data_IF_825056767425
#
_entry.id   IF_825056767425
#
_cell.length_a   1.000
_cell.length_b   1.000
_cell.length_c   1.000
_cell.angle_alpha   90.00
_cell.angle_beta   90.00
_cell.angle_gamma   90.00
#
_symmetry.space_group_name_H-M   'P 1'
#
loop_
_entity.id
_entity.type
_entity.pdbx_description
1 polymer ?
#
# COMPACT_ATOMS: atom_id res chain seq x y z
N UNK A 1 -27.46 15.33 -3.22
CA UNK A 1 -26.79 14.09 -2.75
C UNK A 1 -26.71 14.20 -1.53
N UNK A 2 -25.45 15.28 -0.92
CA UNK A 2 -25.12 15.36 0.44
C UNK A 2 -25.94 15.72 1.31
N UNK A 3 -26.30 16.86 1.10
CA UNK A 3 -27.91 17.78 1.89
C UNK A 3 -28.78 16.38 1.90
N UNK A 4 -29.25 16.14 1.20
CA UNK A 4 -30.26 14.78 1.06
C UNK A 4 -30.02 13.93 1.63
N UNK A 5 -28.80 13.35 1.85
CA UNK A 5 -28.14 12.65 2.84
C UNK A 5 -28.54 12.93 4.51
N UNK A 6 -27.85 14.14 4.76
CA UNK A 6 -28.04 14.91 5.95
C UNK A 6 -29.40 14.80 6.68
N UNK A 7 -30.51 15.74 5.39
CA UNK A 7 -31.66 15.60 5.95
C UNK A 7 -32.54 14.19 5.87
N UNK A 8 -32.32 13.67 5.24
CA UNK A 8 -32.62 12.15 5.40
C UNK A 8 -32.89 11.37 6.94
N UNK A 9 -31.28 11.89 7.24
CA UNK A 9 -31.22 10.92 8.86
C UNK A 9 -31.15 11.72 9.70
N UNK A 10 -31.85 12.74 9.50
CA UNK A 10 -31.79 14.21 10.40
C UNK A 10 -30.25 14.62 11.19
N UNK A 11 -29.43 14.14 10.50
CA UNK A 11 -28.54 14.99 10.56
C UNK A 11 -27.78 16.22 11.08
N UNK A 12 -27.40 16.81 12.07
CA UNK A 12 -26.55 17.98 12.22
C UNK A 12 -26.38 18.93 10.91
N UNK A 13 -26.90 20.20 10.81
CA UNK A 13 -26.66 20.86 10.08
C UNK A 13 -25.25 21.53 10.01
N UNK A 14 -24.92 21.96 11.10
CA UNK A 14 -23.41 22.43 11.44
C UNK A 14 -22.54 21.40 10.85
N UNK A 15 -22.60 19.92 10.78
CA UNK A 15 -21.69 18.98 10.27
C UNK A 15 -21.86 18.71 8.97
N UNK A 16 -23.15 18.76 8.44
CA UNK A 16 -23.47 19.24 6.83
C UNK A 16 -22.45 20.34 6.16
N UNK A 17 -23.18 21.77 7.09
CA UNK A 17 -22.32 22.52 5.94
C UNK A 17 -20.40 22.43 6.20
N UNK A 18 -20.14 21.85 7.47
CA UNK A 18 -18.74 21.40 7.39
C UNK A 18 -17.49 20.40 6.16
N UNK A 19 -19.02 19.38 6.39
CA UNK A 19 -18.24 18.63 5.28
C UNK A 19 -18.78 18.85 3.94
N UNK A 20 -19.00 19.36 3.44
CA UNK A 20 -19.31 20.61 2.49
C UNK A 20 -18.19 21.32 2.32
N UNK A 21 -17.98 22.13 3.19
CA UNK A 21 -16.79 22.95 3.06
C UNK A 21 -15.49 22.21 3.03
N UNK A 22 -15.29 21.23 4.02
CA UNK A 22 -14.15 20.25 3.24
C UNK A 22 -14.25 19.51 1.80
N UNK A 23 -15.15 19.19 1.55
CA UNK A 23 -15.74 18.44 0.27
C UNK A 23 -15.13 19.69 -1.18
N UNK A 24 -15.33 21.31 -0.32
CA UNK A 24 -15.81 21.99 -1.43
C UNK A 24 -13.80 22.86 -1.60
N UNK A 25 -12.93 22.29 -0.56
CA UNK A 25 -11.26 22.40 -0.55
C UNK A 25 -10.86 21.95 -1.17
N UNK A 26 -11.16 21.10 -2.00
CA UNK A 26 -10.38 20.05 -2.50
C UNK A 26 -10.49 19.09 -3.14
N UNK A 27 -9.70 18.16 -3.57
CA UNK A 27 -10.17 16.82 -4.07
C UNK A 27 -9.50 15.56 -2.63
N UNK A 28 -10.42 14.86 -1.82
CA UNK A 28 -9.93 14.07 -1.24
C UNK A 28 -9.79 12.48 -1.70
N UNK A 29 -8.78 12.32 -1.85
CA UNK A 29 -9.12 10.44 -2.08
C UNK A 29 -9.26 9.60 -0.66
N UNK A 30 -10.29 8.68 -1.22
CA UNK A 30 -10.41 7.65 0.23
C UNK A 30 -9.90 6.50 -0.45
N UNK A 31 -9.12 5.83 -0.01
CA UNK A 31 -8.70 4.71 0.35
C UNK A 31 -9.31 3.66 0.87
N UNK A 32 -9.97 2.18 0.13
CA UNK A 32 -10.94 1.32 1.27
C UNK A 32 -9.41 -0.02 1.08
N UNK A 33 -9.32 -0.19 2.35
CA UNK A 33 -8.36 -1.93 2.56
C UNK A 33 -9.09 -2.53 3.25
N UNK A 34 -10.06 -4.06 2.60
CA UNK A 34 -10.16 -5.15 3.59
C UNK A 34 -9.50 -5.83 3.99
N UNK A 35 -9.56 -6.79 5.08
CA UNK A 35 -8.35 -8.03 5.63
C UNK A 35 -7.27 -7.26 5.64
N UNK A 36 -6.25 -8.25 6.08
CA UNK A 36 -4.76 -8.14 6.08
C UNK A 36 -4.29 -9.46 6.45
N UNK A 37 -4.94 -10.54 6.02
CA UNK A 37 -4.03 -12.14 6.05
C UNK A 37 -2.81 -11.75 5.73
N UNK A 38 -2.43 -11.09 4.60
CA UNK A 38 -1.57 -11.37 4.45
C UNK A 38 -0.20 -10.42 4.55
N UNK A 39 -0.51 -9.65 5.34
CA UNK A 39 0.65 -8.49 6.39
C UNK A 39 1.49 -9.54 6.98
N UNK A 40 2.54 -9.47 7.07
CA UNK A 40 3.45 -10.07 7.99
C UNK A 40 4.13 -9.59 8.23
N UNK A 41 4.61 -8.29 7.31
CA UNK A 41 5.91 -7.66 7.32
C UNK A 41 6.41 -6.18 7.44
N UNK A 42 7.10 -5.34 7.36
CA UNK A 42 6.92 -4.10 6.96
C UNK A 42 6.92 -4.09 5.57
N UNK A 43 7.39 -4.65 4.75
CA UNK A 43 7.51 -5.17 3.03
C UNK A 43 5.97 -5.31 2.88
N UNK A 44 5.17 -6.11 3.04
CA UNK A 44 4.32 -6.41 2.81
C UNK A 44 3.29 -5.18 3.30
N UNK A 45 3.16 -4.58 4.51
CA UNK A 45 2.68 -3.37 4.70
C UNK A 45 2.81 -2.77 4.25
N UNK A 46 3.70 -2.17 3.62
CA UNK A 46 4.51 -1.36 1.96
C UNK A 46 3.91 -1.04 1.02
N UNK A 47 3.56 -2.46 0.74
CA UNK A 47 2.88 -3.22 -0.25
C UNK A 47 1.90 -2.70 -1.02
N UNK A 48 0.97 -3.42 0.64
CA UNK A 48 -0.53 -3.38 0.65
C UNK A 48 -1.02 -1.88 0.75
N UNK A 49 -0.28 -1.23 1.22
CA UNK A 49 -0.75 -0.13 1.62
C UNK A 49 -0.57 1.26 -0.21
N UNK A 50 0.63 0.84 -0.98
CA UNK A 50 0.53 1.33 -1.83
C UNK A 50 -0.15 0.64 -3.02
N UNK A 51 -0.25 0.05 -3.13
CA UNK A 51 -1.36 -0.98 -3.86
C UNK A 51 -2.85 -0.51 -3.72
N UNK A 52 -2.87 -0.16 -2.49
CA UNK A 52 -4.38 0.07 -2.12
C UNK A 52 -4.74 1.85 -2.62
N UNK A 53 -3.88 2.34 -2.62
CA UNK A 53 -3.78 3.72 -3.11
C UNK A 53 -3.99 4.04 -4.89
N UNK A 54 -2.81 3.13 -5.35
CA UNK A 54 -2.53 3.26 -6.31
C UNK A 54 -4.58 2.74 -7.04
N UNK A 55 -4.81 1.56 -6.66
CA UNK A 55 -6.13 0.96 -7.02
C UNK A 55 -7.34 2.23 -6.69
N UNK A 56 -6.96 2.92 -5.78
CA UNK A 56 -8.18 4.20 -5.69
C UNK A 56 -8.00 5.04 -6.55
N UNK A 57 -6.89 5.30 -6.47
CA UNK A 57 -6.27 6.52 -7.83
C UNK A 57 -6.90 5.78 -9.41
N UNK A 58 -6.75 4.92 -9.29
CA UNK A 58 -7.34 4.26 -10.63
C UNK A 58 -8.82 4.16 -10.99
N UNK A 59 -9.66 4.59 -9.96
CA UNK A 59 -10.97 4.16 -9.33
C UNK A 59 -11.64 5.29 -9.29
N UNK A 60 -10.47 6.21 -8.82
CA UNK A 60 -11.03 7.97 -8.74
C UNK A 60 -11.13 8.87 -10.39
N UNK A 61 -10.75 7.87 -11.62
CA UNK A 61 -10.20 8.13 -12.59
C UNK A 61 -8.93 9.48 -12.72
N UNK A 62 -7.96 9.34 -11.49
CA UNK A 62 -6.89 10.12 -11.39
C UNK A 62 -5.67 9.35 -11.79
N UNK A 63 -4.88 9.87 -12.47
CA UNK A 63 -3.78 9.52 -12.98
C UNK A 63 -2.50 9.70 -12.09
N UNK A 64 -1.81 8.21 -12.15
CA UNK A 64 -0.80 7.83 -11.18
C UNK A 64 0.39 8.35 -11.41
N UNK A 65 0.55 9.30 -11.17
CA UNK A 65 1.56 10.71 -11.91
C UNK A 65 2.67 9.82 -10.49
N UNK A 66 2.80 9.16 -9.75
CA UNK A 66 3.61 8.68 -8.92
C UNK A 66 4.05 7.23 -9.54
N UNK A 67 5.10 6.84 -9.55
CA UNK A 67 5.55 5.21 -10.17
C UNK A 67 5.28 4.70 -9.01
N UNK A 68 4.93 3.57 -8.70
CA UNK A 68 5.16 2.28 -7.73
C UNK A 68 6.68 1.94 -7.74
N UNK A 69 7.08 2.68 -6.52
CA UNK A 69 8.38 2.74 -6.14
C UNK A 69 8.90 1.40 -6.25
N UNK A 70 8.20 0.49 -5.36
CA UNK A 70 8.55 -0.90 -5.12
C UNK A 70 8.61 -1.81 -6.78
N UNK A 71 7.34 -1.40 -7.46
CA UNK A 71 7.58 -2.54 -8.52
C UNK A 71 8.75 -2.04 -9.71
N UNK A 72 8.79 -0.10 -9.70
CA UNK A 72 10.03 -0.03 -10.54
C UNK A 72 11.50 -0.31 -9.78
N UNK A 73 11.78 -0.21 -8.62
CA UNK A 73 12.80 -0.73 -7.69
C UNK A 73 13.35 -2.05 -8.26
N UNK A 74 12.31 -3.13 -7.97
CA UNK A 74 12.02 -4.33 -8.77
C UNK A 74 12.77 -4.63 -9.99
N UNK A 75 12.13 -3.72 -11.15
CA UNK A 75 12.36 -4.41 -12.34
C UNK A 75 13.71 -3.49 -12.81
N UNK A 76 13.95 -2.58 -12.03
CA UNK A 76 15.14 -1.60 -11.67
C UNK A 76 16.56 -2.58 -11.46
N UNK A 77 16.16 -3.08 -10.38
CA UNK A 77 17.07 -3.89 -9.90
C UNK A 77 17.44 -5.20 -10.64
N UNK A 78 16.18 -5.88 -11.01
CA UNK A 78 16.25 -7.44 -12.00
C UNK A 78 16.31 -6.56 -13.50
N UNK A 79 16.65 -5.31 -14.00
CA UNK A 79 17.17 -5.22 -15.15
C UNK A 79 18.56 -5.07 -15.54
N UNK A 80 19.35 -5.02 -14.31
CA UNK A 80 20.72 -5.14 -13.76
C UNK A 80 21.58 -6.29 -14.70
N UNK A 81 22.52 -6.27 -15.24
CA UNK A 81 22.82 -7.56 -15.79
C UNK A 81 23.23 -8.94 -14.79
N UNK A 82 24.06 -8.24 -13.72
CA UNK A 82 24.54 -8.92 -12.50
C UNK A 82 23.53 -9.81 -11.55
N UNK A 83 22.93 -8.39 -11.22
CA UNK A 83 21.64 -9.00 -10.53
C UNK A 83 20.63 -10.01 -10.68
N UNK A 84 20.25 -9.42 -12.14
CA UNK A 84 19.74 -10.73 -13.12
C UNK A 84 20.18 -12.07 -13.14
N UNK A 85 21.25 -12.16 -12.95
CA UNK A 85 22.10 -13.29 -13.29
C UNK A 85 22.01 -13.82 -11.96
N UNK A 86 22.19 -13.22 -11.34
CA UNK A 86 22.47 -13.83 -9.44
C UNK A 86 20.90 -14.32 -9.45
N UNK A 87 19.64 -13.21 -9.31
CA UNK A 87 18.40 -13.58 -9.34
C UNK A 87 17.88 -14.99 -9.91
N UNK A 88 18.20 -15.02 -11.21
CA UNK A 88 17.62 -16.02 -12.25
C UNK A 88 18.62 -17.30 -11.49
N UNK A 89 20.16 -17.75 -10.85
CA UNK A 89 19.89 -18.44 -10.20
C UNK A 89 19.59 -19.21 -8.83
N UNK A 90 18.87 -17.94 -8.10
CA UNK A 90 18.27 -18.46 -6.89
C UNK A 90 17.10 -18.94 -7.44
N UNK A 91 16.10 -18.40 -8.36
CA UNK A 91 14.90 -18.61 -8.68
C UNK A 91 14.18 -20.21 -9.29
N UNK A 92 15.40 -20.22 -10.00
CA UNK A 92 16.24 -21.89 -10.86
C UNK A 92 16.81 -22.80 -9.98
N UNK A 93 16.99 -22.44 -8.67
CA UNK A 93 17.53 -23.50 -8.29
C UNK A 93 16.56 -23.10 -6.54
N UNK A 94 17.46 -22.45 -5.72
CA UNK A 94 16.64 -22.54 -4.43
C UNK A 94 15.06 -22.35 -4.26
N UNK A 95 14.58 -21.74 -5.09
CA UNK A 95 13.45 -20.67 -4.91
C UNK A 95 12.61 -21.22 -5.85
N UNK A 96 13.15 -22.55 -7.05
CA UNK A 96 11.61 -23.02 -8.05
C UNK A 96 10.60 -22.66 -7.72
N UNK A 97 10.58 -23.50 -6.72
CA UNK A 97 8.97 -23.93 -6.26
C UNK A 97 8.17 -22.35 -6.12
N UNK A 98 8.75 -20.96 -5.60
CA UNK A 98 8.43 -20.18 -5.29
C UNK A 98 7.89 -19.42 -6.75
N UNK A 99 8.45 -19.36 -7.72
CA UNK A 99 8.57 -18.88 -9.35
C UNK A 99 7.93 -19.70 -10.39
N UNK A 100 7.66 -21.55 -9.94
CA UNK A 100 7.14 -22.48 -10.39
C UNK A 100 7.59 -22.62 -12.11
N UNK A 101 8.47 -22.50 -12.08
CA UNK A 101 10.32 -22.95 -13.00
C UNK A 101 10.36 -20.89 -13.87
N UNK A 102 9.81 -20.17 -13.48
CA UNK A 102 10.33 -18.76 -14.17
C UNK A 102 11.74 -18.54 -13.95
N UNK A 103 11.44 -17.95 -14.89
CA UNK A 103 13.15 -17.40 -14.69
C UNK A 103 13.25 -15.77 -14.91
N UNK A 104 14.09 -15.26 -14.26
CA UNK A 104 14.20 -13.66 -13.96
C UNK A 104 13.65 -12.53 -15.59
N UNK A 105 13.76 -12.84 -16.41
CA UNK A 105 13.33 -12.72 -17.87
C UNK A 105 11.46 -12.60 -17.30
N UNK A 106 10.87 -13.41 -17.01
CA UNK A 106 9.54 -13.80 -17.12
C UNK A 106 9.22 -13.26 -15.62
N UNK A 107 10.03 -13.23 -14.77
CA UNK A 107 9.19 -12.52 -13.35
C UNK A 107 9.66 -10.85 -13.67
N UNK A 108 10.39 -10.31 -14.71
CA UNK A 108 10.44 -8.77 -15.15
C UNK A 108 8.98 -8.73 -15.71
N UNK A 109 8.62 -9.55 -16.82
CA UNK A 109 7.71 -9.52 -17.79
C UNK A 109 6.12 -9.18 -16.86
N UNK A 110 5.99 -10.69 -15.51
CA UNK A 110 4.96 -10.50 -14.51
C UNK A 110 4.92 -9.08 -14.14
N UNK A 111 5.79 -8.93 -13.62
CA UNK A 111 5.87 -7.16 -13.04
C UNK A 111 5.31 -6.16 -13.69
N UNK A 112 5.76 -6.04 -14.77
CA UNK A 112 5.03 -4.90 -15.76
C UNK A 112 3.48 -5.29 -16.40
N UNK A 113 3.19 -6.44 -16.66
CA UNK A 113 1.66 -7.09 -16.98
C UNK A 113 0.57 -7.39 -15.67
N UNK A 114 1.41 -8.18 -14.65
CA UNK A 114 0.58 -8.01 -13.75
C UNK A 114 -0.11 -7.34 -12.63
N UNK A 115 -1.20 -6.81 -12.05
CA UNK A 115 -2.05 -6.21 -11.13
C UNK A 115 -2.96 -6.72 -10.14
N UNK A 116 -3.28 -6.44 -9.56
CA UNK A 116 -3.68 -6.99 -7.91
C UNK A 116 -3.08 -8.02 -7.34
N UNK A 117 -4.10 -9.01 -6.94
CA UNK A 117 -3.42 -10.38 -6.33
C UNK A 117 -2.75 -11.18 -7.13
N UNK A 118 -2.31 -11.03 -8.30
CA UNK A 118 -1.50 -11.35 -9.56
C UNK A 118 0.15 -10.81 -9.09
N UNK A 119 -0.27 -9.18 -8.82
CA UNK A 119 0.83 -8.40 -8.85
C UNK A 119 1.53 -9.09 -7.50
N UNK A 120 0.75 -8.62 -6.30
CA UNK A 120 0.84 -8.88 -5.36
C UNK A 120 1.60 -10.51 -4.82
N UNK A 121 1.09 -11.66 -5.15
CA UNK A 121 1.52 -12.99 -5.08
C UNK A 121 3.34 -12.63 -5.47
N UNK A 122 3.54 -11.94 -7.05
CA UNK A 122 4.31 -12.33 -7.01
C UNK A 122 5.80 -11.68 -6.38
N UNK A 123 5.30 -10.28 -6.02
CA UNK A 123 6.02 -8.97 -5.33
C UNK A 123 6.73 -10.18 -3.86
N UNK A 124 5.51 -10.93 -2.86
CA UNK A 124 5.44 -11.38 -1.44
C UNK A 124 6.49 -12.49 -2.44
N UNK A 125 7.19 -13.38 -3.26
CA UNK A 125 7.72 -14.20 -3.88
C UNK A 125 9.30 -13.49 -3.85
N UNK A 126 9.54 -12.52 -4.44
CA UNK A 126 10.22 -11.51 -4.48
C UNK A 126 11.17 -11.08 -2.98
N UNK A 127 10.15 -10.32 -1.93
CA UNK A 127 10.23 -9.88 -0.91
C UNK A 127 10.71 -10.94 -0.50
N UNK A 128 10.40 -12.17 -0.32
CA UNK A 128 10.97 -13.45 0.60
C UNK A 128 12.31 -13.94 0.26
N UNK A 129 12.36 -13.47 -1.19
CA UNK A 129 13.99 -14.40 -1.89
C UNK A 129 14.83 -13.34 -1.07
N UNK A 130 14.95 -11.75 -1.18
CA UNK A 130 15.58 -10.65 -0.87
C UNK A 130 15.28 -10.84 0.55
N UNK A 131 14.50 -11.00 1.49
CA UNK A 131 14.49 -10.60 3.14
C UNK A 131 15.80 -12.31 3.11
N UNK A 132 15.39 -13.24 2.98
CA UNK A 132 16.75 -14.55 2.89
C UNK A 132 18.11 -14.24 2.42
N UNK A 133 17.98 -13.28 1.84
CA UNK A 133 18.99 -13.22 0.96
C UNK A 133 19.69 -11.62 1.50
N UNK A 134 18.87 -11.16 2.61
CA UNK A 134 19.52 -9.64 2.69
C UNK A 134 19.58 -8.74 1.78
N UNK A 135 18.83 -9.00 0.44
CA UNK A 135 18.76 -7.93 -0.54
C UNK A 135 18.63 -6.53 -0.59
N UNK A 136 19.53 -5.51 -0.03
CA UNK A 136 19.12 -4.22 0.53
C UNK A 136 18.01 -3.62 -0.82
N UNK A 137 18.33 -3.39 -1.93
CA UNK A 137 17.70 -2.73 -3.12
C UNK A 137 16.43 -3.41 -3.17
N UNK A 138 15.78 -4.17 -2.62
CA UNK A 138 14.55 -4.89 -2.92
C UNK A 138 14.08 -4.38 -1.46
N UNK A 139 14.57 -3.64 -0.28
CA UNK A 139 14.04 -3.81 0.67
C UNK A 139 13.34 -1.69 0.75
N UNK A 140 12.11 -1.83 0.36
CA UNK A 140 11.51 -0.22 0.76
C UNK A 140 11.06 -0.14 2.03
N UNK A 141 11.53 0.82 2.57
CA UNK A 141 11.41 1.21 4.17
C UNK A 141 10.20 2.21 4.24
N UNK A 142 9.42 2.13 4.91
CA UNK A 142 8.44 3.00 5.45
C UNK A 142 8.50 4.58 5.24
N UNK A 143 9.66 5.23 5.33
CA UNK A 143 10.42 6.06 4.63
C UNK A 143 9.93 6.62 3.73
N UNK A 144 10.23 5.46 2.64
CA UNK A 144 10.07 6.01 1.07
C UNK A 144 8.42 5.48 0.39
N UNK A 145 7.76 4.57 1.42
CA UNK A 145 6.32 4.53 0.95
C UNK A 145 5.79 5.89 1.93
N UNK A 146 6.30 6.81 2.70
CA UNK A 146 6.03 8.11 3.28
C UNK A 146 6.68 8.77 2.60
N UNK A 147 7.47 9.37 1.55
CA UNK A 147 8.08 10.20 0.39
C UNK A 147 6.81 9.60 -0.56
N UNK A 148 6.80 9.02 -1.10
CA UNK A 148 6.18 8.53 -2.05
C UNK A 148 4.49 9.12 -2.18
N UNK A 149 4.13 8.86 -0.66
CA UNK A 149 2.59 9.51 -0.62
C UNK A 149 2.41 10.81 -0.40
N UNK A 150 3.75 11.63 -0.42
CA UNK A 150 3.75 12.93 -0.05
C UNK A 150 3.48 13.39 -1.89
N UNK A 151 4.48 12.65 -3.02
CA UNK A 151 3.95 13.05 -3.90
C UNK A 151 3.04 12.70 -4.33
N UNK A 152 2.53 11.67 -3.97
CA UNK A 152 1.07 11.10 -4.94
C UNK A 152 0.03 12.25 -4.60
N UNK A 153 0.07 13.05 -3.20
CA UNK A 153 -0.82 14.35 -2.49
C UNK A 153 -0.03 15.12 -3.39
N UNK A 154 1.19 15.63 -3.79
CA UNK A 154 1.41 17.15 -4.17
C UNK A 154 1.52 16.60 -5.90
N UNK A 155 1.18 15.83 -6.41
CA UNK A 155 1.62 15.71 -7.95
C UNK A 155 0.09 15.32 -8.47
N UNK A 156 -1.08 15.28 -7.45
CA UNK A 156 -2.78 15.15 -8.23
C UNK A 156 -3.19 16.30 -6.87
N UNK A 157 -2.37 17.23 -6.42
CA UNK A 157 -3.34 18.31 -5.87
C UNK A 157 -4.32 17.79 -5.06
N UNK A 158 -4.00 16.54 -4.47
CA UNK A 158 -4.75 16.11 -3.14
C UNK A 158 -5.03 16.89 -2.23
N UNK A 159 -6.23 17.23 -1.35
CA UNK A 159 -6.66 18.24 -0.55
C UNK A 159 -6.23 16.96 0.66
N UNK A 160 -6.30 15.84 0.42
CA UNK A 160 -5.55 14.77 1.43
C UNK A 160 -6.13 13.73 1.42
N UNK A 161 -5.29 11.96 1.91
CA UNK A 161 -5.82 10.88 1.76
C UNK A 161 -6.54 10.16 2.90
N UNK A 162 -7.14 9.63 2.56
CA UNK A 162 -7.79 8.93 3.83
C UNK A 162 -8.44 7.81 3.59
N UNK A 163 -7.18 6.68 4.27
CA UNK A 163 -7.30 5.35 4.52
C UNK A 163 -7.80 4.66 5.31
N UNK A 164 -9.01 4.18 4.88
CA UNK A 164 -9.70 3.03 5.64
C UNK A 164 -9.71 1.62 5.61
N UNK A 165 -8.95 1.11 6.74
CA UNK A 165 -8.74 0.16 6.85
C UNK A 165 -9.89 -0.85 7.55
N UNK A 166 -10.57 -1.55 6.94
CA UNK A 166 -11.31 -2.26 7.66
C UNK A 166 -10.97 -3.76 7.71
N UNK A 167 -11.15 -4.62 9.03
CA UNK A 167 -10.71 -5.77 9.21
C UNK A 167 -9.49 -5.58 10.29
N UNK A 168 -9.14 -4.23 10.63
CA UNK A 168 -7.59 -4.14 11.24
C UNK A 168 -7.09 -5.28 12.54
N UNK A 169 -8.36 -5.68 13.10
CA UNK A 169 -8.07 -6.52 14.05
C UNK A 169 -7.24 -7.61 13.83
N UNK A 170 -7.88 -8.80 12.43
CA UNK A 170 -6.61 -9.72 12.23
C UNK A 170 -4.98 -8.83 12.22
N UNK A 171 -4.65 -7.41 11.20
CA UNK A 171 -3.69 -7.22 11.02
C UNK A 171 -3.12 -7.27 12.92
N UNK A 172 -3.56 -6.43 13.81
CA UNK A 172 -3.10 -6.57 14.69
C UNK A 172 -2.36 -8.03 15.96
N UNK A 173 -3.78 -8.47 15.41
CA UNK A 173 -3.39 -9.53 16.07
C UNK A 173 -2.01 -10.45 15.73
N UNK A 174 -2.01 -10.52 14.19
CA UNK A 174 -0.85 -11.17 13.61
C UNK A 174 0.76 -10.60 13.58
N UNK A 175 0.24 -8.62 14.10
CA UNK A 175 1.79 -8.27 14.07
C UNK A 175 1.94 -7.63 15.48
N UNK A 176 1.40 -7.82 16.71
CA UNK A 176 1.27 -7.33 17.79
C UNK A 176 2.75 -7.19 18.38
N UNK A 177 3.65 -7.73 18.15
CA UNK A 177 5.20 -7.55 18.40
C UNK A 177 5.78 -6.79 17.74
N UNK A 178 5.28 -6.47 16.70
CA UNK A 178 5.88 -5.20 15.72
C UNK A 178 4.59 -4.62 15.27
N UNK A 179 4.69 -3.48 15.27
CA UNK A 179 3.52 -2.30 15.19
C UNK A 179 4.65 -1.25 14.88
N UNK A 180 5.97 -1.09 14.36
CA UNK A 180 7.00 -0.24 14.49
C UNK A 180 6.44 0.53 13.03
N UNK A 181 6.45 -0.18 12.01
CA UNK A 181 6.11 0.27 10.62
C UNK A 181 4.83 0.98 10.12
N UNK A 182 3.99 0.42 11.18
CA UNK A 182 2.89 1.36 11.19
C UNK A 182 2.39 2.30 12.26
N UNK A 183 3.33 2.62 13.15
CA UNK A 183 3.30 3.93 13.83
C UNK A 183 4.14 5.09 12.88
N UNK A 184 5.25 4.29 12.14
CA UNK A 184 5.74 5.40 11.45
C UNK A 184 5.11 6.44 10.20
N UNK A 185 3.79 5.24 9.59
CA UNK A 185 2.76 5.32 8.66
C UNK A 185 2.25 6.09 9.30
N UNK A 186 1.75 6.49 10.75
CA UNK A 186 0.70 6.71 11.26
C UNK A 186 1.40 8.47 11.57
N UNK A 187 2.77 8.22 12.24
CA UNK A 187 3.50 9.84 11.95
C UNK A 187 3.56 10.73 10.55
N UNK A 188 3.21 10.20 9.88
CA UNK A 188 3.11 11.17 8.10
C UNK A 188 1.93 12.24 8.64
N UNK A 189 0.82 11.83 9.30
CA UNK A 189 -0.59 12.90 9.93
C UNK A 189 0.02 14.00 10.07
N UNK A 190 1.15 13.84 11.08
CA UNK A 190 1.72 15.25 11.81
C UNK A 190 1.84 16.28 10.33
N UNK A 191 2.99 15.73 9.62
CA UNK A 191 3.38 16.77 8.74
C UNK A 191 2.44 16.98 7.27
N UNK A 192 1.98 15.73 6.86
CA UNK A 192 0.79 15.59 5.89
C UNK A 192 -0.19 15.36 5.86
N UNK A 193 -1.33 15.60 4.69
CA UNK A 193 -2.72 15.29 4.72
C UNK A 193 -3.17 13.56 4.73
N UNK A 194 -2.17 12.95 4.87
CA UNK A 194 -2.83 10.95 5.07
C UNK A 194 -3.01 10.67 6.58
N UNK A 195 -4.69 10.22 6.73
CA UNK A 195 -5.34 10.09 7.55
C UNK A 195 -5.84 8.20 7.18
N UNK A 196 -5.50 7.51 8.81
CA UNK A 196 -5.55 6.54 8.86
C UNK A 196 -6.95 6.22 9.62
N UNK A 197 -8.02 5.53 8.88
CA UNK A 197 -8.73 5.15 9.81
C UNK A 197 -9.50 3.48 9.99
N UNK A 198 -8.91 3.01 11.17
CA UNK A 198 -9.09 1.87 11.22
C UNK A 198 -10.25 1.20 12.10
N UNK A 199 -10.84 0.20 11.39
CA UNK A 199 -12.13 -0.34 12.00
C UNK A 199 -11.72 -1.57 12.54
N UNK A 200 -12.24 -1.44 13.66
CA UNK A 200 -12.23 -3.24 14.13
C UNK A 200 -13.58 -3.54 14.88
N UNK A 201 -13.65 -4.91 14.52
CA UNK A 201 -14.68 -5.36 15.09
C UNK A 201 -14.76 -6.21 16.45
N UNK A 202 -13.94 -5.81 16.94
CA UNK A 202 -13.35 -6.78 18.65
C UNK A 202 -13.40 -5.71 19.47
N UNK A 203 -13.60 -5.27 20.14
CA UNK A 203 -13.64 -4.42 21.36
C UNK A 203 -12.97 -5.33 22.73
N UNK A 204 -13.86 -6.42 22.81
CA UNK A 204 -13.18 -7.46 24.17
C UNK A 204 -12.05 -7.57 24.05
N UNK A 205 -10.65 -7.28 25.21
CA UNK A 205 -9.36 -7.60 25.14
C UNK A 205 -8.04 -7.39 24.41
N UNK A 206 -8.54 -5.88 23.68
CA UNK A 206 -7.82 -5.23 22.70
C UNK A 206 -6.86 -4.24 23.68
N UNK A 207 -7.09 -4.00 25.10
CA UNK A 207 -6.79 -3.43 25.74
C UNK A 207 -6.95 -3.80 27.38
#
# INVERSE_FOLDING_TARGET
>A
ETREYFQRYQMDNDLCNRFQAVKSSGRILTVHRYGSATIRSDHNLVFAIQESIEKALVTAGIENKGRSALKEAAITWLSDKDNKNYFNGLITGTYSNLFGGDNADAVIEKLRTFSGDALAKVMDNIFKVADERQVKALSLSVTDLSNWIREVIRANNLKAIVFIWDEFTEYFYNNARNLTGLQELCEISETDPFYFVLVTHVTQGLF
#
